data_IF_678031214527
#
_entry.id   IF_678031214527
#
_cell.length_a   1.000
_cell.length_b   1.000
_cell.length_c   1.000
_cell.angle_alpha   90.00
_cell.angle_beta   90.00
_cell.angle_gamma   90.00
#
_symmetry.space_group_name_H-M   'P 1'
#
loop_
_entity.id
_entity.type
_entity.pdbx_description
1 polymer ?
#
# COMPACT_ATOMS: atom_id res chain seq x y z
N UNK A 1 -25.14 1.92 -10.57
CA UNK A 1 -24.54 3.05 -11.53
C UNK A 1 -25.60 3.16 -12.62
N UNK A 2 -26.26 2.08 -13.62
CA UNK A 2 -26.84 2.37 -14.91
C UNK A 2 -27.96 2.65 -14.68
N UNK A 3 -29.19 2.87 -13.88
CA UNK A 3 -30.22 3.32 -14.00
C UNK A 3 -30.56 4.25 -12.47
N UNK A 4 -29.71 4.26 -11.14
CA UNK A 4 -29.59 5.44 -10.03
C UNK A 4 -29.24 6.14 -10.24
N UNK A 5 -28.18 6.37 -10.88
CA UNK A 5 -26.68 7.39 -11.16
C UNK A 5 -26.89 8.14 -12.54
N UNK A 6 -26.97 9.87 -12.47
CA UNK A 6 -26.51 10.24 -13.80
C UNK A 6 -24.96 10.01 -14.28
N UNK A 7 -25.06 10.26 -15.46
CA UNK A 7 -23.85 9.98 -15.65
C UNK A 7 -22.64 10.75 -15.71
N UNK A 8 -21.54 10.07 -14.97
CA UNK A 8 -20.37 10.59 -14.40
C UNK A 8 -19.53 11.06 -15.73
N UNK A 9 -18.64 12.51 -15.55
CA UNK A 9 -17.55 12.77 -16.50
C UNK A 9 -16.48 11.96 -16.77
N UNK A 10 -16.23 11.05 -17.64
CA UNK A 10 -15.00 10.34 -18.10
C UNK A 10 -13.51 11.55 -17.79
N UNK A 11 -12.88 10.89 -16.94
CA UNK A 11 -11.41 11.37 -16.47
C UNK A 11 -10.44 10.25 -16.54
N UNK A 12 -9.40 10.22 -16.57
CA UNK A 12 -8.37 9.10 -17.43
C UNK A 12 -7.66 9.13 -15.79
N UNK A 13 -7.31 8.55 -15.12
CA UNK A 13 -6.74 8.01 -13.84
C UNK A 13 -5.97 6.89 -14.19
N UNK A 14 -4.39 6.82 -13.79
CA UNK A 14 -3.36 5.46 -13.92
C UNK A 14 -3.86 4.45 -12.68
N UNK A 15 -4.01 4.99 -11.72
CA UNK A 15 -3.99 4.45 -10.51
C UNK A 15 -4.74 4.88 -9.61
N UNK A 16 -5.23 4.17 -8.35
CA UNK A 16 -6.32 4.19 -7.42
C UNK A 16 -6.19 5.68 -6.59
N UNK A 17 -4.98 5.69 -6.79
CA UNK A 17 -4.41 7.43 -6.01
C UNK A 17 -4.27 6.73 -4.15
N UNK A 18 -4.63 7.97 -3.87
CA UNK A 18 -4.41 8.09 -2.24
C UNK A 18 -4.88 6.59 -1.35
N UNK A 19 -5.83 5.87 -2.28
CA UNK A 19 -6.60 4.42 -1.58
C UNK A 19 -5.08 3.38 -1.53
N UNK A 20 -3.99 3.19 -2.30
CA UNK A 20 -3.11 2.49 -2.36
C UNK A 20 -2.61 2.97 -0.90
N UNK A 21 -2.13 4.12 -0.72
CA UNK A 21 -1.32 4.08 0.78
C UNK A 21 -2.07 3.90 2.40
N UNK A 22 -3.54 4.19 1.68
CA UNK A 22 -4.32 3.64 3.02
C UNK A 22 -4.19 2.04 2.96
N UNK A 23 -4.60 1.35 1.94
CA UNK A 23 -4.69 -0.37 2.23
C UNK A 23 -2.76 -0.70 2.65
N UNK A 24 -2.11 -0.18 2.09
CA UNK A 24 -0.98 -0.50 2.45
C UNK A 24 -0.54 -0.29 4.00
N UNK A 25 -0.90 0.95 4.90
CA UNK A 25 -1.38 1.20 6.13
C UNK A 25 -2.33 0.01 6.87
N UNK A 26 -3.46 0.01 6.36
CA UNK A 26 -4.31 -1.61 6.92
C UNK A 26 -3.87 -2.42 7.21
N UNK A 27 -2.56 -2.91 6.01
CA UNK A 27 -1.99 -4.09 6.41
C UNK A 27 -0.94 -4.19 6.94
N UNK A 28 -0.04 -3.19 7.23
CA UNK A 28 0.88 -3.08 8.55
C UNK A 28 0.28 -3.09 9.72
N UNK A 29 -0.92 -2.19 9.68
CA UNK A 29 -2.00 -1.97 11.11
C UNK A 29 -1.86 -3.84 11.63
N UNK A 30 -2.64 -4.79 10.49
CA UNK A 30 -3.45 -5.94 10.33
C UNK A 30 -2.35 -6.65 10.99
N UNK A 31 -0.99 -6.79 10.24
CA UNK A 31 -0.10 -7.41 11.09
C UNK A 31 0.36 -7.82 12.11
N UNK A 32 0.39 -6.61 12.65
CA UNK A 32 0.51 -6.13 13.94
C UNK A 32 -0.68 -6.71 15.06
N UNK A 33 -1.71 -6.21 14.89
CA UNK A 33 -2.80 -6.58 15.37
C UNK A 33 -3.21 -8.06 15.73
N UNK A 34 -2.83 -8.60 14.38
CA UNK A 34 -2.51 -9.88 14.52
C UNK A 34 -2.01 -10.85 15.44
N UNK A 35 -0.78 -10.34 15.47
CA UNK A 35 0.59 -10.69 16.63
C UNK A 35 0.02 -10.48 17.84
N UNK A 36 -0.64 -9.26 18.04
CA UNK A 36 -1.03 -9.33 19.60
C UNK A 36 -2.16 -10.11 19.96
N UNK A 37 -3.24 -10.64 18.74
CA UNK A 37 -4.45 -11.61 18.70
C UNK A 37 -3.88 -12.79 19.85
N UNK A 38 -2.72 -13.22 18.97
CA UNK A 38 -2.07 -14.61 19.21
C UNK A 38 -1.25 -14.45 20.37
N UNK A 39 -0.77 -13.77 20.69
CA UNK A 39 0.01 -13.24 22.29
C UNK A 39 -0.98 -13.14 23.14
N UNK A 40 -1.86 -12.65 23.26
CA UNK A 40 -2.55 -12.53 24.32
C UNK A 40 -3.99 -13.09 24.75
N UNK A 41 -4.96 -13.39 23.35
CA UNK A 41 -5.62 -13.92 23.76
C UNK A 41 -5.96 -15.20 23.66
N UNK A 42 -4.29 -15.80 23.14
CA UNK A 42 -4.15 -17.48 23.22
C UNK A 42 -3.60 -17.83 24.08
N UNK A 43 -3.77 -19.08 24.62
CA UNK A 43 -2.99 -19.82 25.40
C UNK A 43 -1.50 -20.51 25.03
N UNK A 44 -0.98 -20.14 23.99
CA UNK A 44 0.38 -21.10 23.08
C UNK A 44 1.07 -20.36 23.86
N UNK A 45 1.48 -18.93 24.58
CA UNK A 45 2.90 -18.34 25.00
C UNK A 45 2.87 -19.25 26.45
N UNK A 46 1.77 -19.05 27.08
CA UNK A 46 2.11 -19.64 28.76
C UNK A 46 2.45 -21.15 28.69
N UNK A 47 1.52 -21.82 27.64
CA UNK A 47 2.08 -23.42 27.75
C UNK A 47 3.76 -23.57 27.41
N UNK A 48 3.93 -22.86 26.14
CA UNK A 48 5.14 -22.75 25.45
C UNK A 48 6.24 -22.77 26.80
N UNK A 49 5.84 -21.45 27.27
CA UNK A 49 6.61 -20.78 28.49
C UNK A 49 6.91 -22.08 29.82
N UNK A 50 5.99 -22.44 30.29
CA UNK A 50 5.30 -23.40 31.04
C UNK A 50 6.28 -24.79 31.07
N UNK A 51 6.12 -25.13 29.51
CA UNK A 51 6.72 -26.95 28.78
C UNK A 51 8.30 -26.33 28.90
N UNK A 52 8.96 -25.42 28.68
CA UNK A 52 10.21 -25.20 28.30
C UNK A 52 11.10 -24.27 29.45
N UNK A 53 10.47 -23.95 30.34
CA UNK A 53 11.22 -23.41 31.85
C UNK A 53 10.91 -24.09 33.37
N UNK A 54 9.75 -24.50 33.56
CA UNK A 54 8.84 -24.75 34.31
C UNK A 54 8.83 -26.46 34.45
N UNK A 55 8.39 -27.21 33.02
CA UNK A 55 8.41 -28.39 33.52
C UNK A 55 9.66 -29.04 33.79
N UNK A 56 9.75 -30.02 34.09
CA UNK A 56 10.99 -31.24 34.43
C UNK A 56 10.92 -31.83 33.12
N UNK A 57 9.94 -32.59 32.69
CA UNK A 57 9.67 -33.49 31.69
C UNK A 57 9.58 -32.67 30.08
N UNK A 58 9.83 -31.35 30.05
CA UNK A 58 9.09 -30.71 28.90
C UNK A 58 7.62 -31.21 28.81
N UNK A 59 6.89 -31.60 29.79
CA UNK A 59 5.33 -32.12 29.10
C UNK A 59 4.29 -31.05 29.75
N UNK A 60 3.32 -31.00 29.36
CA UNK A 60 1.90 -29.88 29.87
C UNK A 60 1.55 -30.46 31.32
N UNK A 61 1.91 -31.27 32.00
CA UNK A 61 1.26 -32.30 33.02
C UNK A 61 1.69 -31.43 33.96
N UNK A 62 0.43 -30.94 35.00
CA UNK A 62 0.50 -29.76 35.84
C UNK A 62 0.35 -28.19 35.40
N UNK A 63 0.05 -28.13 34.13
CA UNK A 63 0.31 -26.90 33.51
C UNK A 63 -1.07 -26.17 34.43
N UNK A 64 -2.45 -26.63 34.37
CA UNK A 64 -3.61 -25.99 35.23
C UNK A 64 -3.45 -25.56 36.61
N UNK A 65 -2.28 -26.60 36.98
CA UNK A 65 -2.33 -26.16 38.85
C UNK A 65 -1.26 -25.27 38.43
N UNK A 66 -0.35 -25.02 37.65
CA UNK A 66 0.63 -24.01 37.62
C UNK A 66 0.14 -22.52 37.35
N UNK A 67 -1.03 -22.40 36.38
CA UNK A 67 -1.50 -21.47 35.80
C UNK A 67 -2.54 -20.81 36.72
N UNK A 68 -2.89 -21.64 38.04
CA UNK A 68 -3.70 -20.99 39.00
C UNK A 68 -2.90 -20.30 40.28
N UNK A 69 -3.60 -19.37 40.48
CA UNK A 69 -3.35 -19.11 41.44
C UNK A 69 -4.14 -19.16 42.71
N UNK A 70 -3.49 -19.50 44.02
CA UNK A 70 -4.56 -19.66 45.50
C UNK A 70 -4.71 -18.32 46.13
N UNK A 71 -5.81 -18.07 46.33
CA UNK A 71 -6.77 -16.83 47.05
C UNK A 71 -7.27 -17.76 48.02
N UNK A 72 -7.10 -17.02 49.30
CA UNK A 72 -7.59 -17.43 50.72
C UNK A 72 -8.99 -16.38 50.89
N UNK A 73 -9.84 -17.03 50.96
CA UNK A 73 -11.15 -16.63 51.20
C UNK A 73 -10.81 -15.97 52.78
N UNK A 74 -10.10 -15.74 53.38
CA UNK A 74 -10.12 -15.19 54.53
C UNK A 74 -10.25 -13.47 54.31
N UNK A 75 -9.20 -13.51 53.25
CA UNK A 75 -9.13 -11.76 52.95
C UNK A 75 -9.48 -11.11 51.97
N UNK A 76 -10.88 -11.59 51.57
CA UNK A 76 -11.95 -10.53 50.84
C UNK A 76 -11.91 -9.61 51.39
N UNK A 77 -12.42 -8.44 50.90
CA UNK A 77 -13.22 -7.06 50.99
C UNK A 77 -14.21 -7.41 51.61
N UNK A 78 -14.97 -6.40 52.32
CA UNK A 78 -16.60 -6.71 52.55
C UNK A 78 -17.36 -6.27 50.83
N UNK A 79 -16.86 -6.29 50.10
CA UNK A 79 -17.11 -5.94 48.87
C UNK A 79 -17.35 -7.11 47.50
N UNK A 80 -16.34 -7.48 47.81
CA UNK A 80 -15.70 -8.46 47.27
C UNK A 80 -16.25 -10.53 47.12
N UNK A 81 -16.72 -10.03 48.53
CA UNK A 81 -17.57 -11.57 48.34
C UNK A 81 -18.63 -11.82 47.91
N UNK A 82 -19.46 -13.30 48.17
CA UNK A 82 -20.28 -13.95 47.52
C UNK A 82 -21.40 -13.07 48.31
N UNK A 83 -22.41 -12.06 47.67
CA UNK A 83 -23.91 -11.54 48.39
C UNK A 83 -24.92 -13.10 48.84
N UNK A 84 -24.76 -12.92 50.15
CA UNK A 84 -25.71 -13.83 50.63
C UNK A 84 -27.00 -13.71 51.07
N UNK A 85 -27.77 -12.80 50.18
CA UNK A 85 -28.69 -11.83 50.28
C UNK A 85 -29.77 -12.85 48.99
N UNK A 86 -30.02 -13.66 49.72
CA UNK A 86 -31.12 -14.56 49.01
C UNK A 86 -30.98 -15.92 47.98
N UNK A 87 -29.49 -16.41 48.76
CA UNK A 87 -29.18 -17.75 48.14
C UNK A 87 -29.08 -18.54 49.26
N UNK A 88 -29.69 -19.48 49.48
CA UNK A 88 -29.55 -20.32 50.44
C UNK A 88 -28.74 -21.14 50.30
N UNK A 89 -27.34 -20.95 49.57
CA UNK A 89 -25.99 -22.15 49.58
C UNK A 89 -26.03 -22.72 51.01
N UNK A 90 -26.47 -23.53 51.13
CA UNK A 90 -26.01 -24.47 52.42
C UNK A 90 -24.48 -25.21 52.84
N UNK A 91 -23.71 -24.61 52.29
CA UNK A 91 -22.36 -24.92 52.71
C UNK A 91 -21.44 -23.37 53.19
N UNK A 92 -20.48 -23.58 54.50
CA UNK A 92 -19.38 -22.38 54.34
C UNK A 92 -18.40 -21.85 52.92
N UNK A 93 -18.07 -20.97 52.94
CA UNK A 93 -17.25 -20.66 52.08
C UNK A 93 -16.08 -21.55 51.83
N UNK A 94 -15.74 -22.31 50.71
CA UNK A 94 -13.99 -23.12 50.80
C UNK A 94 -13.29 -21.93 51.46
N UNK A 95 -12.21 -22.25 52.08
CA UNK A 95 -10.73 -21.71 52.95
C UNK A 95 -9.88 -21.31 51.39
N UNK A 96 -9.65 -21.66 50.68
CA UNK A 96 -8.79 -21.72 49.48
C UNK A 96 -9.67 -21.54 48.22
N UNK A 97 -9.63 -20.63 47.35
CA UNK A 97 -10.26 -20.57 45.97
C UNK A 97 -9.02 -20.14 44.94
N UNK A 98 -9.37 -20.92 43.59
CA UNK A 98 -8.11 -20.73 42.70
C UNK A 98 -8.52 -19.89 41.80
N UNK A 99 -7.65 -19.29 40.74
CA UNK A 99 -8.43 -17.88 39.87
C UNK A 99 -6.90 -18.50 38.95
N UNK A 100 -7.50 -18.03 38.05
CA UNK A 100 -6.39 -17.47 36.75
C UNK A 100 -5.54 -16.68 36.56
N UNK A 101 -4.36 -16.75 37.01
CA UNK A 101 -3.12 -15.82 37.49
C UNK A 101 -1.76 -16.18 37.69
N UNK A 102 -1.03 -15.85 37.56
CA UNK A 102 0.62 -16.03 37.96
C UNK A 102 0.73 -15.09 39.06
N UNK A 103 0.08 -15.24 40.28
CA UNK A 103 0.54 -14.33 41.54
C UNK A 103 0.69 -15.36 42.50
N UNK A 104 1.40 -14.87 43.54
CA UNK A 104 1.90 -15.55 45.07
C UNK A 104 0.81 -16.15 45.49
N UNK A 105 1.53 -17.09 46.14
CA UNK A 105 0.43 -17.78 47.12
C UNK A 105 0.15 -16.91 48.68
N UNK A 106 -1.17 -17.53 49.22
CA UNK A 106 -1.35 -17.05 50.98
C UNK A 106 -0.32 -16.83 51.78
N UNK A 107 0.63 -18.09 51.50
CA UNK A 107 1.49 -18.00 52.63
C UNK A 107 3.14 -17.55 51.84
N UNK A 108 3.25 -16.70 50.85
CA UNK A 108 4.66 -15.83 50.43
C UNK A 108 4.68 -14.74 51.42
N UNK A 109 6.02 -14.60 51.14
CA UNK A 109 6.60 -13.18 51.94
C UNK A 109 5.22 -11.66 51.20
N UNK A 110 5.04 -11.98 49.91
CA UNK A 110 4.69 -11.33 48.91
C UNK A 110 3.26 -11.81 48.68
N UNK A 111 2.50 -11.61 49.65
CA UNK A 111 1.12 -12.15 49.33
C UNK A 111 0.13 -11.59 47.96
N UNK A 112 -0.26 -12.34 47.48
CA UNK A 112 -1.10 -11.37 46.38
C UNK A 112 -0.01 -11.17 45.30
N UNK A 113 1.00 -10.79 45.70
CA UNK A 113 2.08 -10.13 44.11
C UNK A 113 2.45 -10.59 42.94
N UNK A 114 3.13 -10.42 41.78
CA UNK A 114 2.97 -10.97 40.88
C UNK A 114 4.03 -12.10 40.85
N UNK A 115 3.85 -13.01 40.26
CA UNK A 115 4.85 -13.77 40.39
C UNK A 115 5.90 -13.75 39.66
N UNK A 116 7.16 -14.03 39.51
CA UNK A 116 8.23 -14.37 38.53
C UNK A 116 7.32 -15.09 37.25
N UNK A 117 6.93 -15.55 37.34
CA UNK A 117 6.35 -16.65 36.38
C UNK A 117 5.31 -15.78 35.60
N UNK A 118 5.16 -14.56 35.89
CA UNK A 118 4.27 -13.42 35.65
C UNK A 118 4.78 -12.82 34.21
N UNK A 119 6.27 -12.37 34.90
CA UNK A 119 7.18 -11.25 33.93
C UNK A 119 7.69 -12.83 32.84
N UNK A 120 8.27 -13.92 33.36
CA UNK A 120 8.42 -14.68 32.01
C UNK A 120 7.29 -15.00 30.84
N UNK A 121 6.25 -14.82 30.81
CA UNK A 121 5.19 -14.95 30.56
C UNK A 121 5.22 -13.40 29.56
N UNK A 122 5.00 -12.60 30.61
CA UNK A 122 4.82 -11.38 29.96
C UNK A 122 6.13 -11.12 28.55
N UNK A 123 7.31 -11.19 29.23
CA UNK A 123 8.46 -10.89 28.20
C UNK A 123 8.22 -12.04 27.19
N UNK A 124 8.18 -13.13 27.19
CA UNK A 124 7.64 -14.57 25.92
C UNK A 124 6.97 -13.59 25.18
N UNK A 125 5.96 -13.00 25.59
CA UNK A 125 4.59 -12.55 24.36
C UNK A 125 4.93 -11.56 23.93
N UNK A 126 5.79 -10.65 24.82
CA UNK A 126 6.67 -9.00 23.65
C UNK A 126 7.53 -9.97 22.60
N UNK A 127 8.32 -10.54 23.24
CA UNK A 127 9.57 -11.55 22.22
C UNK A 127 8.90 -11.82 20.89
N UNK A 128 7.83 -12.70 21.12
CA UNK A 128 7.14 -13.24 20.04
C UNK A 128 6.38 -12.33 19.24
N UNK A 129 5.96 -11.13 19.60
CA UNK A 129 5.11 -10.48 18.74
C UNK A 129 6.09 -9.53 17.83
N UNK A 130 7.50 -9.39 18.46
CA UNK A 130 8.57 -8.56 17.83
C UNK A 130 9.23 -9.78 17.01
N UNK A 131 9.04 -11.09 17.07
CA UNK A 131 9.78 -12.09 16.39
C UNK A 131 8.75 -12.44 14.97
N UNK A 132 7.49 -12.44 15.43
CA UNK A 132 6.32 -12.85 14.17
C UNK A 132 6.20 -11.38 13.29
N UNK A 133 6.33 -9.96 13.77
CA UNK A 133 6.15 -8.89 13.14
C UNK A 133 7.49 -9.04 12.14
N UNK A 134 8.25 -8.93 12.61
CA UNK A 134 9.51 -8.89 11.51
C UNK A 134 9.54 -10.44 10.89
N UNK A 135 9.58 -11.79 10.89
CA UNK A 135 8.96 -12.76 10.19
C UNK A 135 8.31 -12.67 9.10
N UNK A 136 6.78 -12.01 9.27
CA UNK A 136 6.19 -11.50 8.09
C UNK A 136 6.30 -10.16 7.55
N UNK A 137 7.02 -9.53 8.20
CA UNK A 137 7.53 -8.04 7.10
C UNK A 137 8.64 -8.75 6.33
N UNK A 138 9.64 -9.19 6.59
CA UNK A 138 10.61 -9.96 6.01
C UNK A 138 9.82 -11.12 4.91
N UNK A 139 8.67 -12.00 5.03
CA UNK A 139 8.35 -12.78 4.17
C UNK A 139 7.54 -11.93 2.89
N UNK A 140 6.69 -10.54 3.33
CA UNK A 140 6.42 -10.17 2.49
C UNK A 140 7.32 -9.16 1.82
N UNK A 141 8.26 -8.67 2.34
CA UNK A 141 9.05 -8.12 1.73
C UNK A 141 10.11 -9.14 0.73
N UNK A 142 10.09 -10.17 0.77
CA UNK A 142 10.36 -11.39 -0.37
C UNK A 142 9.32 -11.68 -1.22
N UNK A 143 8.32 -11.46 -1.35
CA UNK A 143 7.27 -11.33 -2.03
C UNK A 143 7.19 -10.27 -2.81
N UNK A 144 7.37 -9.22 -2.38
CA UNK A 144 7.53 -8.08 -2.80
C UNK A 144 8.35 -8.08 -4.03
N UNK A 145 9.80 -8.57 -3.43
CA UNK A 145 10.84 -8.74 -4.58
C UNK A 145 10.93 -9.29 -5.49
N UNK A 146 9.91 -10.72 -5.33
CA UNK A 146 9.78 -12.05 -6.04
C UNK A 146 9.13 -11.46 -7.09
N UNK A 147 7.81 -10.86 -6.75
CA UNK A 147 6.84 -10.72 -7.81
C UNK A 147 7.04 -9.44 -8.61
N UNK A 148 7.43 -9.47 -10.35
CA UNK A 148 7.76 -7.91 -10.40
C UNK A 148 6.27 -7.48 -10.59
N UNK A 149 6.58 -5.88 -10.17
CA UNK A 149 4.99 -4.92 -10.66
C UNK A 149 4.66 -5.11 -12.00
N UNK A 150 5.83 -5.20 -13.23
CA UNK A 150 5.17 -5.06 -14.22
C UNK A 150 5.44 -6.73 -15.31
N UNK A 151 4.43 -6.92 -16.13
CA UNK A 151 4.47 -8.43 -16.46
C UNK A 151 5.35 -8.01 -17.75
N UNK A 152 5.93 -9.49 -18.21
CA UNK A 152 7.27 -9.20 -19.46
C UNK A 152 6.58 -8.88 -20.63
N UNK A 153 5.08 -9.27 -20.24
CA UNK A 153 4.36 -8.84 -22.18
C UNK A 153 4.21 -7.79 -22.02
N UNK A 154 3.85 -6.54 -21.12
CA UNK A 154 3.86 -5.27 -20.89
C UNK A 154 4.37 -4.48 -21.40
N UNK A 155 6.14 -5.03 -20.71
CA UNK A 155 7.27 -4.63 -21.22
C UNK A 155 8.03 -4.18 -22.70
N UNK A 156 7.32 -5.97 -23.06
CA UNK A 156 7.71 -6.08 -24.69
C UNK A 156 6.95 -5.25 -25.47
N UNK A 157 5.54 -4.94 -25.10
CA UNK A 157 4.90 -4.12 -26.16
C UNK A 157 4.89 -2.76 -25.63
N UNK A 158 5.13 -2.16 -24.20
CA UNK A 158 6.03 -0.60 -24.38
C UNK A 158 6.90 -0.31 -24.93
N UNK A 159 7.92 -1.38 -25.07
CA UNK A 159 9.67 -0.76 -25.93
C UNK A 159 8.91 -0.76 -27.00
N UNK A 160 8.33 -2.05 -27.74
CA UNK A 160 7.34 -1.85 -29.34
C UNK A 160 7.38 -0.90 -29.53
N UNK A 161 6.05 -0.24 -28.78
CA UNK A 161 5.50 1.37 -29.30
C UNK A 161 6.60 2.51 -28.73
N UNK A 162 7.79 2.06 -28.49
CA UNK A 162 8.61 3.67 -27.85
C UNK A 162 9.41 3.38 -29.29
N UNK A 163 9.58 2.29 -29.99
CA UNK A 163 10.51 1.76 -31.08
C UNK A 163 9.89 2.56 -32.00
N UNK A 164 8.51 2.05 -32.32
CA UNK A 164 7.96 2.61 -33.60
C UNK A 164 7.87 4.26 -33.10
N UNK A 165 7.65 4.67 -32.42
CA UNK A 165 7.48 6.51 -31.79
C UNK A 165 8.91 7.06 -32.47
N UNK A 166 10.17 6.46 -32.62
CA UNK A 166 11.40 6.88 -32.51
C UNK A 166 11.62 6.60 -34.19
N UNK A 167 10.67 6.01 -34.83
CA UNK A 167 10.85 5.80 -36.13
C UNK A 167 10.13 6.89 -37.37
N UNK A 168 8.98 6.87 -36.52
CA UNK A 168 7.79 7.95 -36.85
C UNK A 168 8.71 9.41 -36.66
N UNK A 169 9.14 9.58 -35.51
CA UNK A 169 10.07 10.54 -35.29
C UNK A 169 11.16 11.30 -36.12
N UNK A 170 11.57 10.00 -36.32
CA UNK A 170 13.18 10.15 -37.32
C UNK A 170 12.51 10.25 -39.05
N UNK A 171 11.33 9.90 -39.42
CA UNK A 171 11.22 9.95 -40.69
C UNK A 171 10.61 11.09 -40.90
N UNK A 172 9.95 11.79 -40.02
CA UNK A 172 9.46 13.59 -39.73
C UNK A 172 10.35 14.63 -39.99
N UNK A 173 11.62 13.93 -39.25
CA UNK A 173 13.04 15.11 -39.14
C UNK A 173 13.40 14.83 -40.90
N UNK A 174 13.51 13.95 -41.21
CA UNK A 174 14.26 13.49 -42.57
C UNK A 174 13.53 14.15 -43.57
N UNK A 175 12.00 14.15 -43.62
CA UNK A 175 11.31 14.31 -44.33
C UNK A 175 11.09 16.34 -44.44
N UNK A 176 11.33 16.64 -43.03
CA UNK A 176 11.34 18.31 -42.88
C UNK A 176 12.98 18.58 -43.77
N UNK A 177 14.08 17.61 -43.04
CA UNK A 177 14.83 18.50 -43.66
C UNK A 177 15.27 18.60 -44.80
N UNK A 178 14.90 17.48 -46.11
CA UNK A 178 14.77 17.18 -47.06
C UNK A 178 13.87 18.44 -47.98
N UNK A 179 12.99 18.93 -47.24
CA UNK A 179 12.00 19.99 -47.92
C UNK A 179 12.54 20.89 -47.63
N UNK A 180 13.36 21.69 -46.52
CA UNK A 180 14.25 22.68 -46.60
C UNK A 180 15.46 22.45 -47.54
N UNK A 181 16.05 21.48 -47.55
CA UNK A 181 16.97 21.65 -48.99
C UNK A 181 16.69 21.32 -50.04
N UNK A 182 15.60 20.93 -50.56
CA UNK A 182 15.01 21.04 -51.63
C UNK A 182 14.32 22.80 -52.26
N UNK A 183 13.70 23.53 -50.75
CA UNK A 183 13.51 24.77 -51.26
C UNK A 183 14.88 25.83 -51.32
N UNK A 184 16.11 25.31 -50.68
CA UNK A 184 17.11 25.97 -50.94
C UNK A 184 17.53 26.52 -52.31
N UNK A 185 17.73 24.90 -52.42
CA UNK A 185 18.18 24.38 -54.31
C UNK A 185 17.59 25.21 -55.10
N UNK A 186 16.41 24.95 -54.99
CA UNK A 186 15.30 25.89 -56.20
C UNK A 186 15.55 27.18 -56.04
N UNK A 187 15.42 27.69 -54.59
CA UNK A 187 16.19 28.72 -54.61
C UNK A 187 17.29 29.42 -55.34
N UNK A 188 18.26 28.57 -55.32
CA UNK A 188 19.85 29.18 -55.95
C UNK A 188 19.73 28.85 -57.54
N UNK A 189 18.54 27.63 -57.80
CA UNK A 189 18.67 27.97 -59.01
C UNK A 189 17.76 28.31 -60.18
N UNK A 190 16.44 29.23 -59.36
CA UNK A 190 15.97 30.66 -59.41
C UNK A 190 16.81 31.71 -59.42
N UNK A 191 17.57 32.17 -58.71
CA UNK A 191 18.72 33.19 -58.86
C UNK A 191 19.83 33.03 -59.86
N UNK A 192 20.46 31.62 -60.14
CA UNK A 192 21.38 31.19 -60.88
C UNK A 192 20.40 31.48 -62.77
N UNK A 193 19.39 31.23 -63.08
CA UNK A 193 18.68 31.18 -63.94
C UNK A 193 18.02 33.20 -64.49
N UNK A 194 18.16 33.86 -63.20
CA UNK A 194 17.38 35.07 -63.47
C UNK A 194 18.55 36.23 -64.54
N UNK A 195 18.27 36.29 -65.50
CA UNK A 195 18.37 37.38 -66.32
C UNK A 195 17.21 38.44 -66.57
N UNK A 196 16.66 38.19 -65.73
CA UNK A 196 15.30 39.15 -66.01
C UNK A 196 14.39 39.03 -64.57
N UNK A 197 14.18 40.27 -63.82
CA UNK A 197 13.50 40.37 -62.68
C UNK A 197 12.39 39.73 -61.79
N UNK A 198 11.48 39.54 -63.07
CA UNK A 198 10.04 39.09 -63.25
C UNK A 198 9.83 37.77 -62.31
N UNK A 199 10.93 36.52 -63.09
CA UNK A 199 10.43 35.53 -62.46
C UNK A 199 10.84 35.25 -61.05
N UNK A 200 11.27 36.00 -60.38
CA UNK A 200 12.08 35.68 -58.78
C UNK A 200 10.97 36.16 -57.85
N UNK A 201 10.20 36.92 -58.17
CA UNK A 201 9.04 37.62 -57.77
C UNK A 201 7.97 36.45 -57.59
N UNK A 202 7.52 35.83 -58.47
CA UNK A 202 6.63 34.76 -58.69
C UNK A 202 7.09 33.41 -57.73
N UNK A 203 8.46 33.31 -57.98
CA UNK A 203 9.10 32.00 -56.94
C UNK A 203 8.86 32.52 -55.35
N UNK A 204 8.77 33.55 -55.12
CA UNK A 204 9.05 34.33 -53.76
C UNK A 204 7.32 34.09 -53.14
N UNK A 205 6.84 34.56 -53.83
CA UNK A 205 5.10 34.29 -53.78
C UNK A 205 4.20 32.94 -53.48
N UNK A 206 5.17 31.85 -54.42
CA UNK A 206 4.69 30.33 -54.66
C UNK A 206 5.43 29.70 -53.63
N UNK A 207 6.95 29.68 -52.73
CA UNK A 207 7.80 29.20 -52.08
C UNK A 207 6.67 29.54 -50.49
N UNK A 208 7.21 28.11 -49.64
CA UNK A 208 6.76 29.00 -48.22
C UNK A 208 7.05 30.08 -47.53
N UNK A 209 7.79 30.80 -48.23
CA UNK A 209 8.17 32.38 -47.48
C UNK A 209 7.17 33.04 -47.49
N UNK A 210 6.62 33.36 -48.87
CA UNK A 210 5.50 34.03 -48.68
C UNK A 210 3.90 33.64 -47.46
N UNK A 211 3.97 32.47 -46.99
CA UNK A 211 2.86 32.09 -46.01
C UNK A 211 3.40 32.07 -44.49
N UNK A 212 4.70 32.40 -44.23
CA UNK A 212 5.68 32.35 -43.14
C UNK A 212 5.24 34.08 -42.68
N UNK A 213 5.39 34.78 -43.66
CA UNK A 213 5.50 36.20 -43.38
C UNK A 213 4.00 36.81 -43.02
N UNK A 214 2.93 36.14 -43.21
CA UNK A 214 1.47 36.59 -43.58
C UNK A 214 1.11 35.93 -42.11
N UNK A 215 1.85 35.17 -41.06
CA UNK A 215 1.54 34.52 -39.39
C UNK A 215 2.02 35.46 -38.56
N UNK A 216 2.95 36.17 -38.67
CA UNK A 216 3.20 36.84 -37.67
C UNK A 216 2.91 38.44 -37.24
N UNK A 217 1.79 38.48 -37.83
CA UNK A 217 0.97 39.46 -37.71
C UNK A 217 -0.44 39.74 -37.56
N UNK A 218 -0.43 38.87 -36.42
CA UNK A 218 -1.64 38.71 -35.41
C UNK A 218 -1.46 38.42 -34.00
N UNK A 219 -0.50 38.97 -32.98
CA UNK A 219 -0.65 39.12 -31.63
C UNK A 219 -1.10 39.90 -31.21
N UNK A 220 -2.06 40.07 -30.62
CA UNK A 220 -2.56 40.54 -29.15
C UNK A 220 -3.93 40.20 -29.04
N UNK A 221 -3.75 39.13 -27.97
CA UNK A 221 -4.95 39.46 -26.91
C UNK A 221 -6.33 38.69 -26.39
N UNK A 222 -5.81 37.18 -25.84
CA UNK A 222 -6.96 37.10 -24.83
C UNK A 222 -8.30 36.84 -24.67
N UNK A 223 -9.04 35.87 -23.92
CA UNK A 223 -8.38 34.05 -22.98
C UNK A 223 -9.69 33.56 -23.43
N UNK A 224 -9.85 32.47 -23.74
CA UNK A 224 -10.60 31.42 -23.98
C UNK A 224 -10.03 29.88 -23.59
N UNK A 225 -10.81 29.72 -22.20
CA UNK A 225 -10.97 28.09 -21.30
C UNK A 225 -10.86 27.18 -22.29
N UNK A 226 -9.66 26.08 -22.32
CA UNK A 226 -9.86 25.13 -23.14
C UNK A 226 -10.99 24.26 -22.38
N UNK A 227 -11.92 24.05 -22.81
CA UNK A 227 -12.77 22.44 -22.74
C UNK A 227 -12.49 22.11 -23.94
N UNK A 228 -11.81 20.54 -23.02
CA UNK A 228 -11.29 19.50 -24.22
C UNK A 228 -12.58 18.50 -24.19
N UNK A 229 -13.22 18.46 -25.63
CA UNK A 229 -14.04 17.75 -25.95
C UNK A 229 -13.37 17.07 -27.14
N UNK A 230 -13.48 15.76 -26.84
CA UNK A 230 -12.60 14.56 -27.46
C UNK A 230 -13.67 14.00 -27.67
N UNK A 231 -14.86 14.06 -28.43
CA UNK A 231 -15.27 12.85 -29.26
C UNK A 231 -14.73 11.86 -30.45
N UNK A 232 -14.20 11.68 -30.23
CA UNK A 232 -13.69 10.25 -31.47
C UNK A 232 -15.03 9.48 -31.27
N UNK A 233 -15.54 9.81 -32.53
CA UNK A 233 -17.23 8.70 -32.99
C UNK A 233 -16.03 7.86 -33.45
N UNK A 234 -15.86 6.57 -33.30
CA UNK A 234 -16.43 5.21 -33.78
C UNK A 234 -17.13 4.74 -34.57
N UNK A 235 -17.59 4.86 -35.79
CA UNK A 235 -18.51 3.89 -36.55
C UNK A 235 -17.23 2.87 -36.90
N UNK A 236 -18.82 1.76 -36.38
CA UNK A 236 -17.79 0.78 -36.92
C UNK A 236 -18.96 -0.19 -37.74
N UNK A 237 -18.84 -1.21 -39.07
CA UNK A 237 -20.14 -1.00 -40.02
C UNK A 237 -20.89 -2.18 -39.48
#
# INVERSE_FOLDING_TARGET
MVAQSRRPLAERVEDIGAWYGILQGVTYCAVVSNAFVIAYTSDYIPRMVYKLVYSKTNDLVGYIDSSLSAFNTSDYLDEMGVDKDGVDIEGDDPEICQYRGYRNGPEDKEKYGLSPQYWHVFAARLAFVVVFEHIVFALTGIMAYTIPDVPSEIRTQIQRERMLQKEAQFERGVNVNGREEDEYDRMLTALRESHNTSRLSDVIRRGSWGRRLSRQSSDDQEPQKKTINTSTVWEVP
#
